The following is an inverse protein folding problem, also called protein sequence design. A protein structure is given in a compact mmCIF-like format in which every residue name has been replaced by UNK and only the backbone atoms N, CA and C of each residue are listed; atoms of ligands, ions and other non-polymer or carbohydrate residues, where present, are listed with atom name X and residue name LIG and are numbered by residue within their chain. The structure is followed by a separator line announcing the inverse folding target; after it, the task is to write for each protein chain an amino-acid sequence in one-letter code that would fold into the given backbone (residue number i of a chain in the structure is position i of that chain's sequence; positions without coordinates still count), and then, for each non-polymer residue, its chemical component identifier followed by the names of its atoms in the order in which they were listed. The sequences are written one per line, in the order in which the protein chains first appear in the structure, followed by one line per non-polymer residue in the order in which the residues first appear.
data_IF_241440275509
#
_entry.id   IF_241440275509
#
_cell.length_a   1.000
_cell.length_b   1.000
_cell.length_c   1.000
_cell.angle_alpha   90.00
_cell.angle_beta   90.00
_cell.angle_gamma   90.00
#
_symmetry.space_group_name_H-M   'P 1'
#
loop_
_entity.id
_entity.type
_entity.pdbx_description
1 polymer ?
#
# COMPACT_ATOMS: atom_id res chain seq x y z
N UNK A 1 16.62 9.47 32.55
CA UNK A 1 15.23 9.46 32.31
C UNK A 1 15.34 9.93 30.76
N UNK A 2 15.18 9.37 30.03
CA UNK A 2 15.32 9.42 28.39
C UNK A 2 14.54 11.16 28.20
N UNK A 3 15.42 12.03 27.60
CA UNK A 3 14.83 13.44 26.88
C UNK A 3 14.53 12.94 25.72
N UNK A 4 12.71 12.74 25.24
CA UNK A 4 12.19 12.68 24.09
C UNK A 4 12.30 13.87 23.88
N UNK A 5 13.65 14.88 23.34
CA UNK A 5 13.42 16.06 22.92
C UNK A 5 12.20 15.67 20.98
N UNK A 6 11.51 15.57 21.31
CA UNK A 6 10.26 15.98 20.99
C UNK A 6 10.08 17.11 20.00
N UNK A 7 11.38 17.07 18.94
CA UNK A 7 11.85 18.33 18.41
C UNK A 7 10.15 19.09 17.67
N UNK A 8 9.98 20.46 18.87
CA UNK A 8 9.21 21.62 18.83
C UNK A 8 9.21 22.12 17.23
N UNK A 9 8.45 21.56 16.57
CA UNK A 9 8.08 22.30 14.94
C UNK A 9 7.92 23.58 15.08
N UNK A 10 8.39 24.20 14.96
CA UNK A 10 8.08 25.87 14.98
C UNK A 10 7.49 26.31 13.72
N UNK A 11 6.93 25.07 12.82
CA UNK A 11 5.92 25.27 11.69
C UNK A 11 4.87 25.89 12.06
N UNK A 12 4.26 26.74 11.41
CA UNK A 12 2.52 27.46 11.10
C UNK A 12 1.76 25.84 11.17
N UNK A 13 0.58 26.20 11.65
CA UNK A 13 -0.12 24.83 11.30
C UNK A 13 -0.38 24.60 9.68
N UNK A 14 -0.47 25.18 9.51
CA UNK A 14 -0.77 25.60 7.72
C UNK A 14 0.30 24.60 7.02
N UNK A 15 1.98 25.14 7.26
CA UNK A 15 2.48 24.26 6.83
C UNK A 15 2.98 22.62 7.14
N UNK A 16 2.15 22.47 8.29
CA UNK A 16 2.39 20.94 9.00
C UNK A 16 1.43 20.39 8.12
N UNK A 17 0.13 20.65 7.76
CA UNK A 17 -1.00 20.34 7.25
C UNK A 17 -0.46 19.88 5.77
N UNK A 18 0.14 21.34 5.01
CA UNK A 18 0.56 21.07 3.76
C UNK A 18 2.02 19.96 3.52
N UNK A 19 2.47 19.87 4.59
CA UNK A 19 3.60 18.59 4.72
C UNK A 19 2.72 17.29 4.54
N UNK A 20 2.38 17.02 5.44
CA UNK A 20 1.19 15.62 5.80
C UNK A 20 0.43 15.55 4.32
N UNK A 21 0.16 16.48 3.90
CA UNK A 21 -0.64 16.06 2.33
C UNK A 21 0.39 16.13 1.00
N UNK A 22 1.52 16.26 1.35
CA UNK A 22 2.68 16.07 0.39
C UNK A 22 3.56 14.75 0.31
N UNK A 23 3.29 14.43 2.05
CA UNK A 23 4.11 13.23 2.50
C UNK A 23 2.70 11.92 1.78
N UNK A 24 1.63 12.02 2.11
CA UNK A 24 0.54 11.35 1.72
C UNK A 24 0.33 11.12 0.47
N UNK A 25 0.49 12.22 -0.75
CA UNK A 25 0.99 11.66 -2.25
C UNK A 25 1.97 11.18 -2.37
N UNK A 26 3.31 11.39 -2.11
CA UNK A 26 4.37 10.74 -2.11
C UNK A 26 4.78 9.20 -1.91
N UNK A 27 4.08 8.82 -0.88
CA UNK A 27 3.71 6.97 -0.65
C UNK A 27 2.25 6.88 -1.39
N UNK A 28 1.32 7.56 -1.42
CA UNK A 28 0.48 7.18 -2.42
C UNK A 28 0.83 6.76 -3.60
N UNK A 29 2.16 7.60 -4.13
CA UNK A 29 2.26 7.55 -5.57
C UNK A 29 3.36 6.58 -5.80
N UNK A 30 4.35 6.67 -4.43
CA UNK A 30 5.50 4.99 -4.53
C UNK A 30 4.37 3.87 -4.33
N UNK A 31 3.23 3.36 -3.36
CA UNK A 31 2.52 2.24 -3.25
C UNK A 31 1.74 2.12 -4.74
N UNK A 32 1.25 2.82 -5.54
CA UNK A 32 0.56 3.19 -7.20
C UNK A 32 0.99 2.30 -7.82
N UNK A 33 2.63 2.14 -7.87
CA UNK A 33 3.11 1.28 -8.95
C UNK A 33 3.43 -0.01 -9.03
N UNK A 34 3.55 -0.60 -7.23
CA UNK A 34 3.30 -1.84 -6.75
C UNK A 34 2.04 -2.16 -7.15
N UNK A 35 0.89 -1.55 -6.55
CA UNK A 35 -0.32 -1.97 -6.74
C UNK A 35 -0.87 -2.37 -8.13
N UNK A 36 -0.82 -1.93 -9.04
CA UNK A 36 -1.02 -1.83 -10.26
C UNK A 36 0.33 -3.06 -11.12
N UNK A 37 1.49 -3.08 -10.68
CA UNK A 37 2.05 -3.98 -11.15
C UNK A 37 1.44 -5.63 -10.84
N UNK A 38 1.30 -5.71 -9.14
CA UNK A 38 0.64 -6.80 -8.94
C UNK A 38 -0.55 -6.97 -9.54
N UNK A 39 -1.37 -5.92 -10.03
CA UNK A 39 -2.66 -6.50 -10.71
C UNK A 39 -1.91 -6.80 -12.68
N UNK A 40 -1.31 -6.69 -12.81
CA UNK A 40 -0.97 -6.72 -14.28
C UNK A 40 -0.59 -8.72 -13.98
N UNK A 41 0.46 -8.92 -13.14
CA UNK A 41 0.74 -10.05 -12.60
C UNK A 41 -0.24 -10.90 -12.49
N UNK A 42 -1.45 -10.58 -11.37
CA UNK A 42 -2.57 -11.07 -11.18
C UNK A 42 -3.44 -11.51 -12.65
N UNK A 43 -3.53 -10.90 -13.30
CA UNK A 43 -4.42 -10.53 -14.07
C UNK A 43 -3.62 -11.66 -15.47
N UNK A 44 -2.87 -11.48 -15.77
CA UNK A 44 -1.29 -12.45 -16.53
C UNK A 44 -1.83 -14.05 -15.98
N UNK A 45 -2.13 -14.09 -14.64
CA UNK A 45 -2.12 -15.10 -13.89
C UNK A 45 -3.37 -15.99 -14.11
N UNK A 46 -4.38 -15.46 -14.10
CA UNK A 46 -5.86 -15.74 -14.27
C UNK A 46 -6.35 -15.73 -15.81
N UNK A 47 -5.47 -15.11 -16.74
CA UNK A 47 -5.23 -15.56 -18.16
C UNK A 47 -4.81 -16.47 -18.61
N UNK A 48 -3.69 -16.71 -17.73
CA UNK A 48 -2.60 -17.59 -18.62
C UNK A 48 -2.50 -19.29 -18.02
N UNK A 49 -3.13 -19.36 -16.80
CA UNK A 49 -3.41 -20.50 -16.03
C UNK A 49 -3.72 -21.38 -16.85
N UNK A 50 -4.43 -21.50 -17.84
CA UNK A 50 -4.51 -22.67 -18.67
C UNK A 50 -3.23 -23.11 -19.26
N UNK A 51 -1.95 -22.58 -19.89
CA UNK A 51 -0.90 -23.05 -20.43
C UNK A 51 0.18 -23.01 -19.54
N UNK A 52 0.36 -22.99 -17.74
CA UNK A 52 1.30 -23.16 -16.99
C UNK A 52 1.38 -24.40 -16.44
N UNK A 53 2.67 -25.25 -16.78
CA UNK A 53 2.75 -26.02 -15.20
C UNK A 53 2.28 -25.40 -14.03
N UNK A 54 1.58 -25.86 -13.11
CA UNK A 54 1.08 -25.57 -11.85
C UNK A 54 2.21 -26.12 -11.15
N UNK A 55 3.53 -25.64 -10.15
CA UNK A 55 4.79 -26.11 -9.53
C UNK A 55 4.24 -25.90 -8.05
N UNK A 56 3.12 -25.70 -8.09
CA UNK A 56 2.52 -25.88 -6.33
C UNK A 56 0.89 -26.02 -6.20
N UNK A 57 0.53 -25.92 -5.00
CA UNK A 57 -0.90 -26.12 -5.16
C UNK A 57 -1.54 -25.45 -5.83
N UNK A 58 -2.73 -25.89 -6.29
CA UNK A 58 -3.53 -24.94 -7.35
C UNK A 58 -4.35 -23.87 -6.25
N UNK A 59 -4.91 -24.22 -5.12
CA UNK A 59 -5.67 -23.55 -4.61
C UNK A 59 -4.49 -22.29 -4.47
N UNK A 60 -3.09 -22.31 -3.51
CA UNK A 60 -2.21 -21.51 -3.36
C UNK A 60 -1.83 -20.21 -4.24
N UNK A 61 -1.85 -21.28 -5.55
CA UNK A 61 -1.99 -20.27 -6.80
C UNK A 61 -3.07 -19.20 -7.54
N UNK A 62 -4.05 -19.94 -7.44
CA UNK A 62 -5.20 -18.79 -7.21
C UNK A 62 -5.15 -17.97 -6.27
N UNK A 63 -4.88 -18.09 -5.01
CA UNK A 63 -4.90 -16.92 -3.75
C UNK A 63 -3.93 -16.13 -4.09
N UNK A 64 -2.79 -16.15 -4.33
CA UNK A 64 -2.12 -15.61 -4.85
C UNK A 64 -2.35 -14.44 -6.37
N UNK A 65 -2.60 -15.00 -7.20
CA UNK A 65 -3.74 -14.25 -7.92
C UNK A 65 -4.74 -13.11 -7.75
N UNK A 66 -5.81 -14.06 -6.74
CA UNK A 66 -6.83 -12.85 -6.10
C UNK A 66 -6.55 -11.92 -5.57
N UNK A 67 -5.31 -12.00 -4.81
CA UNK A 67 -4.59 -11.38 -3.46
C UNK A 67 -4.05 -10.10 -4.52
N UNK A 68 -3.52 -10.61 -5.60
CA UNK A 68 -2.84 -9.55 -6.49
C UNK A 68 -3.83 -8.37 -7.16
N UNK A 69 -4.83 -9.07 -7.88
CA UNK A 69 -5.64 -8.57 -8.10
C UNK A 69 -6.72 -7.37 -7.16
N UNK A 70 -6.99 -8.10 -5.61
CA UNK A 70 -7.05 -6.79 -5.25
C UNK A 70 -6.62 -5.47 -4.54
N UNK A 71 -5.00 -5.81 -4.66
CA UNK A 71 -4.35 -4.56 -4.40
C UNK A 71 -4.72 -2.76 -4.91
N UNK A 72 -5.31 -2.65 -6.21
CA UNK A 72 -6.08 -1.45 -6.23
C UNK A 72 -7.08 -1.10 -5.71
N UNK A 73 -7.97 -2.04 -5.10
CA UNK A 73 -8.97 -1.85 -4.09
C UNK A 73 -8.32 -1.36 -2.81
N UNK A 74 -7.30 -1.90 -2.50
CA UNK A 74 -6.79 -2.05 -1.08
C UNK A 74 -6.11 -0.43 -1.04
N UNK A 75 -5.14 0.26 -2.14
CA UNK A 75 -4.45 1.08 -2.94
C UNK A 75 -5.43 2.70 -2.73
N UNK A 76 -6.78 1.87 -3.30
CA UNK A 76 -7.47 3.43 -3.14
C UNK A 76 -7.96 3.33 -1.94
N UNK A 77 -8.82 2.34 -0.80
CA UNK A 77 -9.39 2.41 0.56
C UNK A 77 -8.50 3.23 1.14
N UNK A 78 -6.84 3.05 1.01
CA UNK A 78 -6.37 3.14 2.31
C UNK A 78 -5.94 4.96 1.86
N UNK A 79 -5.93 4.95 0.50
CA UNK A 79 -5.73 6.44 0.24
C UNK A 79 -6.33 7.52 0.36
N UNK A 80 -8.14 6.83 0.08
CA UNK A 80 -9.19 7.85 0.84
C UNK A 80 -9.33 8.04 2.13
N UNK A 81 -8.84 7.42 2.61
CA UNK A 81 -9.00 7.07 4.06
C UNK A 81 -8.29 8.69 4.66
N UNK A 82 -6.85 7.96 4.10
CA UNK A 82 -5.57 8.70 4.65
C UNK A 82 -6.11 10.35 4.08
N UNK A 83 -6.42 10.65 3.30
CA UNK A 83 -7.35 12.02 2.69
C UNK A 83 -8.41 12.49 3.35
N UNK A 84 -8.99 11.63 3.94
CA UNK A 84 -10.28 12.18 4.99
C UNK A 84 -9.51 12.78 6.08
N UNK A 85 -8.65 11.27 6.44
CA UNK A 85 -8.34 11.95 7.93
C UNK A 85 -7.18 13.31 7.84
N UNK A 86 -6.48 13.86 6.80
CA UNK A 86 -6.08 14.87 6.45
C UNK A 86 -6.98 16.31 6.81
N UNK A 87 -8.02 15.76 5.95
CA UNK A 87 -9.25 17.01 5.97
C UNK A 87 -9.68 17.13 7.36
N UNK A 88 -10.05 15.86 8.20
CA UNK A 88 -10.46 16.03 9.31
C UNK A 88 -9.44 16.57 10.48
N UNK A 89 -8.25 17.22 10.38
CA UNK A 89 -7.34 17.44 10.99
C UNK A 89 -6.31 16.25 11.94
N UNK A 90 -6.82 15.25 11.17
CA UNK A 90 -5.59 14.23 11.81
C UNK A 90 -4.63 13.81 11.03
N UNK A 91 -3.96 14.23 10.53
CA UNK A 91 -2.96 14.25 9.44
C UNK A 91 -1.70 13.18 9.86
N UNK A 92 -1.65 13.21 11.64
CA UNK A 92 -0.30 12.22 12.44
C UNK A 92 -1.31 10.66 12.07
N UNK A 93 -2.84 10.91 12.40
CA UNK A 93 -3.43 9.35 11.88
C UNK A 93 -2.88 9.17 10.34
N UNK A 94 -3.11 9.77 9.59
CA UNK A 94 -2.89 9.90 7.68
C UNK A 94 -1.62 9.31 7.92
N UNK A 95 -0.96 9.63 8.15
CA UNK A 95 0.64 9.04 7.84
C UNK A 95 0.74 7.74 7.87
N UNK A 96 -0.07 6.89 8.27
CA UNK A 96 0.17 5.26 8.52
C UNK A 96 -0.63 4.50 7.63
N UNK A 97 -1.77 4.91 6.57
CA UNK A 97 -2.49 4.49 5.93
C UNK A 97 -1.63 4.36 4.40
N UNK A 98 -1.08 5.02 4.09
CA UNK A 98 -0.25 4.29 3.19
C UNK A 98 0.78 3.02 3.16
N UNK A 99 1.06 2.92 4.18
CA UNK A 99 1.78 1.79 4.57
C UNK A 99 1.04 0.23 4.49
N UNK A 100 -0.27 0.49 4.16
CA UNK A 100 -1.16 -0.23 4.03
C UNK A 100 -1.08 -1.10 2.71
N UNK A 101 -0.79 -0.61 1.61
CA UNK A 101 -0.82 -0.89 0.43
C UNK A 101 0.65 -2.05 0.61
N UNK A 102 1.92 -0.82 0.75
CA UNK A 102 3.41 -1.24 1.20
C UNK A 102 3.11 -3.03 1.51
N UNK A 103 2.88 -2.72 2.73
CA UNK A 103 2.17 -4.21 3.64
C UNK A 103 1.91 -5.24 2.56
N UNK A 104 0.86 -4.96 2.18
CA UNK A 104 -0.01 -5.90 0.95
C UNK A 104 1.06 -6.29 0.05
N UNK A 105 1.87 -5.56 -0.67
CA UNK A 105 2.12 -5.90 -1.78
C UNK A 105 3.90 -6.43 -1.36
N UNK A 106 4.38 -6.07 0.22
CA UNK A 106 5.82 -6.95 0.48
C UNK A 106 5.17 -8.46 0.74
N UNK A 107 3.91 -8.66 1.42
CA UNK A 107 3.71 -10.35 1.49
C UNK A 107 3.07 -10.76 0.28
N UNK A 108 2.61 -10.38 -0.85
CA UNK A 108 2.78 -10.58 -2.12
C UNK A 108 3.88 -11.51 -2.33
N UNK A 109 4.86 -10.05 -2.66
CA UNK A 109 6.10 -10.84 -2.89
C UNK A 109 6.23 -11.87 -2.11
N UNK A 110 6.70 -11.41 -1.04
CA UNK A 110 7.25 -12.63 -0.10
C UNK A 110 6.68 -14.37 -0.37
N UNK A 111 5.16 -14.63 -0.77
CA UNK A 111 4.63 -15.28 -1.20
C UNK A 111 5.05 -16.21 -2.42
N UNK A 112 5.05 -14.84 -3.44
CA UNK A 112 5.83 -15.46 -4.47
C UNK A 112 7.60 -16.25 -4.41
N UNK A 113 7.91 -16.22 -3.61
CA UNK A 113 9.59 -16.26 -3.55
C UNK A 113 9.69 -17.91 -2.35
N UNK A 114 9.17 -17.58 -2.08
CA UNK A 114 8.52 -18.84 -0.79
C UNK A 114 8.15 -20.02 -1.48
N UNK A 115 7.25 -20.19 -2.71
CA UNK A 115 7.02 -21.55 -3.28
C UNK A 115 7.80 -21.78 -4.76
#
# INVERSE_FOLDING_TARGET
MPQTSEREDHRSPAEIHKAQRMMVFIFGFATLIPALWMTLIGWSGLTSSAAAPTSGSAEFTSFVVYWGLAAPGVWLTANVIALRRIQAGNGESARHFPLIPAFWAIIWFASQVAG
#
